data_IF_757347341822
#
_entry.id   IF_757347341822
#
_cell.length_a   1.000
_cell.length_b   1.000
_cell.length_c   1.000
_cell.angle_alpha   90.00
_cell.angle_beta   90.00
_cell.angle_gamma   90.00
#
_symmetry.space_group_name_H-M   'P 1'
#
loop_
_entity.id
_entity.type
_entity.pdbx_description
1 polymer ?
#
# COMPACT_ATOMS: atom_id res chain seq x y z
N UNK A 1 25.11 -8.68 18.93
CA UNK A 1 24.15 -7.81 17.74
C UNK A 1 24.91 -7.44 16.44
N UNK A 2 25.78 -6.56 16.53
CA UNK A 2 26.21 -6.12 15.63
C UNK A 2 27.26 -7.22 14.54
N UNK A 3 27.76 -8.15 15.07
CA UNK A 3 28.06 -9.34 13.98
C UNK A 3 27.07 -9.89 13.45
N UNK A 4 26.19 -10.58 14.03
CA UNK A 4 25.24 -11.10 13.18
C UNK A 4 24.43 -10.42 11.97
N UNK A 5 24.36 -9.21 12.23
CA UNK A 5 23.63 -8.33 11.67
C UNK A 5 24.38 -8.39 10.01
N UNK A 6 25.72 -7.94 10.24
CA UNK A 6 26.90 -7.90 9.03
C UNK A 6 26.87 -9.08 8.51
N UNK A 7 26.86 -10.23 9.08
CA UNK A 7 27.09 -11.31 8.48
C UNK A 7 25.70 -11.69 7.77
N UNK A 8 24.38 -11.58 7.98
CA UNK A 8 23.57 -11.52 7.14
C UNK A 8 23.41 -10.66 6.19
N UNK A 9 23.67 -9.51 5.71
CA UNK A 9 24.03 -8.37 5.21
C UNK A 9 25.40 -9.30 3.67
N UNK A 10 26.20 -9.67 4.18
CA UNK A 10 27.51 -10.14 3.46
C UNK A 10 26.46 -11.53 2.62
N UNK A 11 25.73 -12.27 3.35
CA UNK A 11 25.19 -13.52 2.43
C UNK A 11 24.02 -12.60 1.73
N UNK A 12 23.00 -11.53 1.71
CA UNK A 12 22.40 -10.88 1.11
C UNK A 12 23.07 -10.58 -0.21
N UNK A 13 23.89 -10.09 -0.18
CA UNK A 13 24.51 -9.51 -1.53
C UNK A 13 25.38 -10.56 -2.66
N UNK A 14 26.00 -10.98 -1.45
CA UNK A 14 26.67 -12.16 -2.67
C UNK A 14 26.59 -13.15 -3.15
N UNK A 15 26.97 -13.22 -4.47
CA UNK A 15 26.19 -13.83 -5.73
C UNK A 15 26.56 -15.05 -5.52
N UNK A 16 27.54 -15.85 -4.30
CA UNK A 16 27.05 -16.94 -4.43
C UNK A 16 26.71 -17.44 -3.24
N UNK A 17 26.28 -16.91 -2.67
CA UNK A 17 25.60 -17.39 -1.11
C UNK A 17 24.33 -16.76 -1.11
N UNK A 18 23.67 -16.02 -1.80
CA UNK A 18 22.46 -15.34 -2.04
C UNK A 18 21.67 -16.27 -2.59
N UNK A 19 21.62 -17.23 -3.46
CA UNK A 19 20.38 -18.48 -3.93
C UNK A 19 20.29 -19.08 -2.96
N UNK A 20 21.73 -19.58 -2.13
CA UNK A 20 20.94 -20.58 -0.76
C UNK A 20 20.45 -20.02 -0.01
N UNK A 21 20.87 -18.60 0.40
CA UNK A 21 19.98 -18.18 1.34
C UNK A 21 18.49 -17.74 1.08
N UNK A 22 17.97 -17.86 -0.27
CA UNK A 22 17.00 -18.01 -0.81
C UNK A 22 16.15 -18.72 -0.68
N UNK A 23 16.70 -20.30 -0.86
CA UNK A 23 16.34 -21.49 -0.69
C UNK A 23 15.80 -21.52 1.26
N UNK A 24 16.30 -20.72 1.84
CA UNK A 24 16.58 -21.08 3.25
C UNK A 24 15.18 -20.15 3.48
N UNK A 25 15.09 -19.12 2.60
CA UNK A 25 14.15 -17.94 3.35
C UNK A 25 12.65 -18.76 2.74
N UNK A 26 12.59 -19.24 1.75
CA UNK A 26 11.47 -19.83 1.04
C UNK A 26 11.20 -20.79 2.02
N UNK A 27 11.37 -21.52 2.77
CA UNK A 27 10.99 -22.39 3.59
C UNK A 27 10.53 -21.64 5.20
N UNK A 28 10.24 -20.38 4.84
CA UNK A 28 9.73 -19.34 6.53
C UNK A 28 10.53 -19.69 7.44
N UNK A 29 11.69 -19.49 7.83
CA UNK A 29 12.40 -20.10 9.21
C UNK A 29 11.52 -19.09 10.05
N UNK A 30 11.38 -19.32 11.56
CA UNK A 30 10.67 -18.07 12.10
C UNK A 30 11.21 -16.78 12.14
N UNK A 31 12.92 -16.94 12.05
CA UNK A 31 13.50 -15.65 11.94
C UNK A 31 13.80 -14.78 10.56
N UNK A 32 12.62 -15.61 9.53
CA UNK A 32 12.76 -14.86 8.39
C UNK A 32 12.34 -13.15 8.34
N UNK A 33 11.33 -12.89 9.09
CA UNK A 33 10.40 -11.59 9.27
C UNK A 33 11.23 -10.95 9.82
N UNK A 34 12.03 -11.22 10.95
CA UNK A 34 13.29 -10.06 11.54
C UNK A 34 14.56 -10.30 10.48
N UNK A 35 14.63 -10.84 9.55
CA UNK A 35 15.81 -10.98 9.04
C UNK A 35 15.61 -9.51 7.56
N UNK A 36 14.38 -9.93 6.98
CA UNK A 36 13.85 -9.58 5.81
C UNK A 36 13.33 -8.14 6.35
N UNK A 37 13.26 -7.59 7.35
CA UNK A 37 12.99 -6.29 8.29
C UNK A 37 14.59 -5.44 8.36
N UNK A 38 14.97 -6.42 8.84
CA UNK A 38 16.68 -5.74 9.03
C UNK A 38 17.04 -5.28 7.82
N UNK A 39 16.82 -6.25 6.66
CA UNK A 39 17.57 -5.88 5.57
C UNK A 39 16.85 -4.20 4.74
N UNK A 40 15.34 -4.50 4.88
CA UNK A 40 14.70 -3.47 4.49
C UNK A 40 15.61 -2.11 5.13
N UNK A 41 15.62 -1.96 6.27
CA UNK A 41 16.24 -0.92 7.61
C UNK A 41 18.09 -0.60 6.89
N UNK A 42 18.67 -1.86 6.50
CA UNK A 42 20.18 -0.90 6.54
C UNK A 42 20.48 -0.83 5.79
N UNK A 43 22.01 -0.23 5.67
CA UNK A 43 22.63 1.17 5.18
C UNK A 43 22.77 0.29 3.53
N UNK A 44 22.65 -0.93 3.29
CA UNK A 44 23.12 -1.08 1.98
C UNK A 44 23.03 -0.83 0.72
N UNK A 45 23.25 -0.98 0.23
CA UNK A 45 22.46 0.14 -1.53
C UNK A 45 21.06 -1.08 -2.25
N UNK A 46 20.08 -0.10 -2.54
CA UNK A 46 19.23 -1.05 -3.18
C UNK A 46 19.43 -1.63 -3.93
N UNK A 47 20.41 -1.61 -4.68
CA UNK A 47 20.70 -2.43 -6.00
C UNK A 47 21.37 -3.58 -5.53
N UNK A 48 22.29 -3.62 -4.11
CA UNK A 48 22.74 -4.85 -3.86
C UNK A 48 22.01 -6.31 -3.05
N UNK A 49 20.46 -5.24 -2.71
CA UNK A 49 19.42 -5.89 -1.87
C UNK A 49 18.67 -6.51 -3.43
N UNK A 50 18.41 -6.03 -4.37
CA UNK A 50 17.08 -6.13 -5.32
C UNK A 50 17.12 -7.76 -5.46
N UNK A 51 17.99 -8.43 -6.04
CA UNK A 51 18.21 -9.76 -6.34
C UNK A 51 18.01 -10.65 -4.91
N UNK A 52 18.00 -10.34 -4.06
CA UNK A 52 17.17 -11.35 -3.11
C UNK A 52 15.63 -10.91 -2.86
N UNK A 53 15.23 -9.67 -3.04
CA UNK A 53 13.89 -9.70 -3.22
C UNK A 53 13.49 -10.19 -4.44
N UNK A 54 13.68 -10.55 -5.79
CA UNK A 54 13.46 -10.55 -6.94
C UNK A 54 13.39 -11.84 -6.72
N UNK A 55 14.63 -12.51 -6.23
CA UNK A 55 14.81 -14.07 -6.18
C UNK A 55 13.70 -14.77 -4.83
N UNK A 56 13.25 -14.09 -4.02
CA UNK A 56 11.77 -14.48 -3.19
C UNK A 56 10.77 -14.37 -3.89
N UNK A 57 10.93 -12.94 -4.51
CA UNK A 57 9.25 -12.71 -5.67
C UNK A 57 8.40 -13.57 -5.00
N UNK A 58 7.38 -14.07 -6.01
CA UNK A 58 6.35 -14.63 -5.89
C UNK A 58 6.03 -16.32 -5.06
N UNK A 59 7.71 -16.86 -4.88
CA UNK A 59 7.59 -17.72 -4.31
C UNK A 59 8.14 -17.89 -2.88
N UNK A 60 7.53 -16.84 -2.27
CA UNK A 60 7.73 -16.11 -0.79
C UNK A 60 6.18 -15.44 -0.50
N UNK A 61 5.33 -16.31 0.38
CA UNK A 61 4.04 -15.55 0.95
C UNK A 61 4.78 -14.78 2.37
N UNK A 62 4.99 -13.90 1.57
CA UNK A 62 6.10 -12.72 2.41
C UNK A 62 4.50 -12.14 3.48
N UNK A 63 4.02 -11.87 4.88
CA UNK A 63 3.39 -11.21 5.23
C UNK A 63 3.83 -9.31 5.31
N UNK A 64 2.81 -8.53 5.17
CA UNK A 64 2.95 -7.06 5.15
C UNK A 64 3.85 -6.37 5.82
N UNK A 65 4.37 -6.94 7.27
CA UNK A 65 5.54 -6.54 8.10
C UNK A 65 6.13 -6.60 7.73
N UNK A 66 6.76 -7.78 7.03
CA UNK A 66 8.01 -8.86 6.71
C UNK A 66 8.01 -7.50 5.41
N UNK A 67 7.44 -7.31 4.66
CA UNK A 67 8.13 -6.82 3.46
C UNK A 67 7.66 -5.28 3.30
N UNK A 68 6.96 -4.53 4.09
CA UNK A 68 6.51 -3.37 3.52
C UNK A 68 8.01 -1.64 4.68
N UNK A 69 8.85 -2.74 5.32
CA UNK A 69 10.26 -1.69 4.88
C UNK A 69 10.71 -1.88 3.83
N UNK A 70 11.21 -2.79 3.18
CA UNK A 70 11.51 -2.64 1.87
C UNK A 70 10.69 -1.69 1.12
N UNK A 71 9.65 -1.61 0.59
CA UNK A 71 8.58 -1.20 -0.29
C UNK A 71 9.03 0.35 -0.52
N UNK A 72 8.85 0.39 1.48
CA UNK A 72 8.67 2.18 2.04
C UNK A 72 10.54 3.02 1.45
N UNK A 73 11.42 1.71 1.28
CA UNK A 73 12.96 1.83 1.36
C UNK A 73 12.49 2.48 -0.38
N UNK A 74 12.38 1.47 -1.41
CA UNK A 74 12.24 1.76 -2.48
C UNK A 74 11.29 3.21 -2.88
N UNK A 75 10.45 3.12 -2.09
CA UNK A 75 9.67 4.65 -2.06
C UNK A 75 9.86 6.11 -2.09
N UNK A 76 11.00 6.08 -0.66
CA UNK A 76 11.99 6.79 -0.87
C UNK A 76 13.17 7.34 -1.25
N UNK A 77 13.46 6.50 -2.12
CA UNK A 77 14.66 6.55 -2.93
C UNK A 77 13.89 6.58 -4.80
N UNK A 78 12.45 7.02 -4.57
CA UNK A 78 12.29 7.12 -5.93
C UNK A 78 11.79 6.02 -6.89
N UNK A 79 12.14 5.11 -6.41
CA UNK A 79 11.65 3.89 -7.09
C UNK A 79 10.40 3.37 -7.01
N UNK A 80 9.33 4.28 -6.88
CA UNK A 80 8.26 3.84 -6.59
C UNK A 80 7.88 2.89 -7.91
N UNK A 81 8.08 2.74 -8.72
CA UNK A 81 7.32 1.48 -10.06
C UNK A 81 8.10 0.44 -9.46
N UNK A 82 9.29 -0.17 -8.60
CA UNK A 82 9.76 -1.01 -8.39
C UNK A 82 9.40 -1.48 -7.19
N UNK A 83 8.56 -0.37 -6.38
CA UNK A 83 8.31 -0.84 -4.92
C UNK A 83 6.56 -1.58 -5.42
N UNK A 84 6.05 -1.11 -6.44
CA UNK A 84 4.41 -1.15 -7.16
C UNK A 84 4.94 -2.17 -7.56
N UNK A 85 5.50 -3.20 -8.59
CA UNK A 85 5.91 -4.36 -9.11
C UNK A 85 6.11 -5.53 -8.09
N UNK A 86 6.89 -4.93 -6.81
CA UNK A 86 7.52 -5.86 -6.09
C UNK A 86 5.83 -6.11 -4.78
N UNK A 87 5.22 -5.29 -4.64
CA UNK A 87 4.19 -5.53 -4.21
C UNK A 87 3.11 -5.96 -4.80
N UNK A 88 2.50 -5.75 -5.81
CA UNK A 88 1.73 -6.42 -6.68
C UNK A 88 1.96 -8.26 -6.97
N UNK A 89 3.82 -8.44 -7.09
CA UNK A 89 4.12 -9.55 -7.50
C UNK A 89 3.85 -10.68 -5.98
N UNK A 90 3.37 -9.94 -4.84
CA UNK A 90 3.31 -10.32 -3.69
C UNK A 90 1.88 -10.31 -3.05
N UNK A 91 0.97 -9.80 -4.29
CA UNK A 91 -0.09 -10.13 -3.63
C UNK A 91 -0.40 -11.68 -3.34
N UNK A 92 -1.78 -11.97 -2.88
CA UNK A 92 -2.45 -13.30 -3.16
C UNK A 92 -3.01 -13.28 -4.05
N UNK A 93 -3.46 -14.63 -4.96
CA UNK A 93 -4.05 -14.48 -6.56
C UNK A 93 -5.40 -13.69 -6.73
N UNK A 94 -6.23 -13.44 -5.53
CA UNK A 94 -7.65 -13.12 -5.47
C UNK A 94 -7.60 -11.60 -5.41
N UNK A 95 -6.70 -11.01 -4.97
CA UNK A 95 -6.43 -9.86 -4.12
C UNK A 95 -5.68 -9.26 -5.77
N UNK A 96 -4.92 -10.21 -6.89
CA UNK A 96 -4.22 -9.63 -8.32
C UNK A 96 -4.93 -9.12 -9.20
N UNK A 97 -6.60 -9.83 -8.81
CA UNK A 97 -7.08 -9.91 -9.35
C UNK A 97 -8.05 -8.70 -9.58
N UNK A 98 -7.91 -7.76 -8.79
CA UNK A 98 -8.41 -6.29 -8.17
C UNK A 98 -7.23 -5.38 -8.50
N UNK A 99 -6.24 -5.81 -9.00
CA UNK A 99 -4.99 -4.39 -9.60
C UNK A 99 -5.59 -3.74 -10.51
N UNK A 100 -5.96 -2.45 -10.77
CA UNK A 100 -5.68 -1.58 -12.31
C UNK A 100 -5.40 -0.38 -11.67
N UNK A 101 -5.59 0.72 -12.29
CA UNK A 101 -4.81 2.22 -11.96
C UNK A 101 -5.19 2.05 -10.48
N UNK A 102 -6.52 2.26 -9.72
CA UNK A 102 -6.66 1.96 -8.78
C UNK A 102 -6.65 0.63 -8.25
N UNK A 103 -6.22 0.23 -7.17
CA UNK A 103 -6.39 -0.88 -6.87
C UNK A 103 -7.73 -0.92 -6.09
N UNK A 104 -8.22 -2.64 -6.04
CA UNK A 104 -9.86 -2.52 -5.51
C UNK A 104 -10.58 -0.96 -5.57
N UNK A 105 -10.93 -0.32 -6.37
CA UNK A 105 -11.91 0.99 -6.76
C UNK A 105 -13.03 0.44 -6.38
N UNK A 106 -13.76 -0.63 -6.44
CA UNK A 106 -14.97 -1.34 -5.77
C UNK A 106 -15.14 -1.37 -4.35
N UNK A 107 -13.99 -1.23 -3.63
CA UNK A 107 -14.04 -1.57 -2.29
C UNK A 107 -14.72 -2.53 -1.79
N UNK A 108 -14.18 -3.86 -2.17
CA UNK A 108 -14.80 -4.98 -2.25
C UNK A 108 -13.92 -6.20 -1.40
N UNK A 109 -12.93 -5.37 -0.89
CA UNK A 109 -12.64 -6.25 0.41
C UNK A 109 -12.57 -5.38 1.67
N UNK A 110 -12.10 -5.97 2.41
CA UNK A 110 -12.58 -5.79 4.05
C UNK A 110 -11.40 -4.85 4.34
N UNK A 111 -11.22 -3.44 4.89
CA UNK A 111 -10.01 -2.47 5.38
C UNK A 111 -8.96 -3.43 5.95
N UNK A 112 -9.12 -4.30 6.53
CA UNK A 112 -8.01 -5.25 7.09
C UNK A 112 -7.45 -6.29 6.12
N UNK A 113 -7.88 -6.42 5.37
CA UNK A 113 -7.37 -7.18 4.21
C UNK A 113 -6.63 -6.17 3.28
N UNK A 114 -6.44 -4.89 3.33
CA UNK A 114 -5.55 -3.63 2.65
C UNK A 114 -4.52 -4.02 3.20
N UNK A 115 -3.38 -4.16 2.46
CA UNK A 115 -1.85 -4.23 3.01
C UNK A 115 -1.13 -4.06 2.08
N UNK A 116 0.09 -2.89 2.50
CA UNK A 116 0.99 -2.15 1.75
C UNK A 116 0.83 -0.75 1.55
N UNK A 117 2.05 -0.30 0.66
CA UNK A 117 1.52 1.25 0.44
C UNK A 117 0.51 1.63 -0.42
N UNK A 118 0.17 0.53 -1.60
CA UNK A 118 -0.34 0.64 -2.70
C UNK A 118 -1.83 0.19 -2.57
N UNK A 119 -2.29 0.05 -1.35
CA UNK A 119 -3.60 -1.00 -0.78
C UNK A 119 -3.76 0.23 -0.21
N UNK A 120 -5.66 0.89 -0.81
CA UNK A 120 -6.68 1.65 0.50
C UNK A 120 -5.94 2.06 1.64
N UNK A 121 -5.51 3.51 2.29
CA UNK A 121 -5.69 3.63 3.92
C UNK A 121 -6.57 4.14 4.32
N UNK A 122 -7.07 3.49 5.49
CA UNK A 122 -8.64 4.49 5.98
C UNK A 122 -8.04 3.95 7.46
N UNK A 123 -8.69 5.20 7.68
CA UNK A 123 -8.77 5.76 9.60
C UNK A 123 -10.21 5.91 9.71
N UNK A 124 -10.39 6.04 11.04
CA UNK A 124 -10.93 6.79 11.89
C UNK A 124 -10.71 7.71 12.86
N UNK A 125 -10.55 8.90 12.04
CA UNK A 125 -10.40 9.70 13.38
C UNK A 125 -11.83 10.53 14.17
N UNK A 126 -11.30 10.74 15.59
CA UNK A 126 -12.82 10.95 16.73
C UNK A 126 -13.69 11.91 15.86
N UNK A 127 -14.53 11.40 16.36
CA UNK A 127 -15.72 11.83 15.88
C UNK A 127 -16.22 11.22 14.27
N UNK A 128 -15.65 10.65 13.90
CA UNK A 128 -16.14 9.69 13.01
C UNK A 128 -16.14 8.33 12.95
N UNK A 129 -16.53 7.43 11.66
CA UNK A 129 -17.19 6.07 12.05
C UNK A 129 -17.14 5.23 10.52
N UNK A 130 -15.76 4.73 10.79
CA UNK A 130 -15.83 4.40 9.27
C UNK A 130 -16.35 2.48 9.09
N UNK A 131 -17.09 2.85 8.14
CA UNK A 131 -17.59 1.45 7.67
C UNK A 131 -17.15 0.87 6.57
N UNK A 132 -17.36 -0.22 6.31
CA UNK A 132 -17.39 -1.38 4.96
C UNK A 132 -18.63 -2.07 4.99
N UNK A 133 -19.12 -1.99 3.85
CA UNK A 133 -20.74 -2.45 4.05
C UNK A 133 -21.12 -2.88 2.71
N UNK A 134 -21.67 -4.11 2.42
CA UNK A 134 -22.29 -4.32 1.54
C UNK A 134 -23.76 -3.10 1.35
N UNK A 135 -23.52 -3.25 -0.08
CA UNK A 135 -24.37 -2.04 -0.53
C UNK A 135 -25.00 -1.83 -2.08
N UNK A 136 -26.38 -2.30 -2.32
CA UNK A 136 -26.93 -2.66 -3.53
C UNK A 136 -27.13 -1.11 -4.45
N UNK A 137 -26.83 -0.99 -5.57
CA UNK A 137 -26.58 -0.39 -6.21
C UNK A 137 -25.24 0.20 -6.69
N UNK A 138 -24.18 -0.02 -5.92
CA UNK A 138 -22.98 0.23 -6.56
C UNK A 138 -22.80 -0.71 -7.91
N UNK A 139 -21.54 -0.30 -8.35
CA UNK A 139 -20.78 -0.78 -9.40
C UNK A 139 -19.40 -2.05 -8.71
N UNK A 140 -20.50 -2.81 -8.19
CA UNK A 140 -20.09 -3.96 -7.03
C UNK A 140 -21.02 -4.05 -5.84
N UNK A 141 -20.33 -4.66 -5.21
CA UNK A 141 -21.25 -5.48 -3.84
C UNK A 141 -21.11 -4.79 -3.04
N UNK A 142 -20.37 -3.69 -2.69
CA UNK A 142 -19.51 -3.03 -1.77
C UNK A 142 -19.15 -1.67 -1.16
N UNK A 143 -19.33 -1.25 -0.05
CA UNK A 143 -18.87 0.79 -0.09
C UNK A 143 -18.20 0.66 1.12
N UNK A 144 -17.56 1.98 1.15
CA UNK A 144 -16.79 2.95 2.12
C UNK A 144 -17.78 3.73 2.55
N UNK A 145 -18.58 3.36 3.80
CA UNK A 145 -19.20 4.86 4.61
C UNK A 145 -18.75 4.84 5.56
N UNK A 146 -18.87 7.03 5.24
CA UNK A 146 -17.80 7.34 6.59
C UNK A 146 -19.45 8.28 7.33
N UNK A 147 -19.78 7.93 8.75
CA UNK A 147 -20.65 8.97 9.62
C UNK A 147 -19.98 9.42 10.12
N UNK A 148 -20.41 10.58 10.30
CA UNK A 148 -19.93 12.17 11.25
C UNK A 148 -20.98 11.96 12.51
N UNK A 149 -20.01 12.32 13.75
CA UNK A 149 -20.98 12.30 14.61
C UNK A 149 -21.47 13.93 15.18
N UNK A 150 -21.29 14.31 14.66
CA UNK A 150 -21.89 16.04 14.88
C UNK A 150 -20.66 16.45 15.11
N UNK A 151 -19.89 16.17 15.27
CA UNK A 151 -18.28 17.24 16.06
C UNK A 151 -17.48 17.56 14.49
N UNK A 152 -16.59 18.48 14.77
CA UNK A 152 -15.84 19.09 14.15
C UNK A 152 -14.55 18.15 13.17
N UNK A 153 -14.31 17.30 12.57
CA UNK A 153 -13.77 16.50 12.48
C UNK A 153 -13.17 16.41 10.99
N UNK A 154 -11.69 16.80 11.10
CA UNK A 154 -10.44 16.89 9.82
C UNK A 154 -10.57 15.66 9.13
N UNK A 155 -11.21 15.08 8.24
CA UNK A 155 -11.29 14.01 7.45
C UNK A 155 -10.51 13.99 6.32
N UNK A 156 -9.29 13.10 6.24
CA UNK A 156 -8.45 12.97 5.10
C UNK A 156 -7.85 11.25 5.31
N UNK A 157 -8.55 10.67 6.08
CA UNK A 157 -7.92 9.38 5.90
C UNK A 157 -8.39 8.27 5.35
N UNK A 158 -9.05 8.59 4.27
CA UNK A 158 -9.18 7.63 2.51
C UNK A 158 -8.16 7.69 1.90
N UNK A 159 -7.05 7.07 1.65
CA UNK A 159 -6.44 7.78 0.53
C UNK A 159 -5.33 6.14 0.02
N UNK A 160 -4.87 6.42 -1.30
CA UNK A 160 -4.19 5.31 -2.02
C UNK A 160 -3.21 5.92 -2.87
N UNK A 161 -2.02 5.24 -2.61
CA UNK A 161 -1.19 5.70 -3.93
C UNK A 161 -0.85 5.23 -5.21
N UNK A 162 -1.27 5.64 -5.95
CA UNK A 162 -1.42 5.04 -7.75
C UNK A 162 0.28 5.71 -7.89
N UNK A 163 0.39 4.32 -9.37
CA UNK A 163 1.15 4.10 -9.80
C UNK A 163 1.18 4.43 -11.63
N UNK A 164 0.94 5.64 -12.00
CA UNK A 164 0.16 5.48 -13.65
C UNK A 164 1.44 6.40 -14.47
N UNK A 165 1.60 5.07 -15.64
CA UNK A 165 2.22 6.35 -16.95
C UNK A 165 1.96 7.81 -17.36
N UNK A 166 2.62 8.45 -18.05
CA UNK A 166 2.70 9.51 -18.29
C UNK A 166 1.55 9.74 -19.07
N UNK A 167 0.82 10.22 -18.95
CA UNK A 167 -0.39 10.90 -19.87
C UNK A 167 -1.49 11.60 -19.09
N UNK A 168 -2.63 11.99 -19.97
CA UNK A 168 -4.54 12.62 -19.72
C UNK A 168 -4.97 11.35 -19.14
N UNK A 169 -5.04 11.54 -17.56
CA UNK A 169 -6.63 10.89 -17.00
C UNK A 169 -7.32 11.47 -16.24
N UNK A 170 -8.38 10.56 -16.15
CA UNK A 170 -9.71 11.19 -15.80
C UNK A 170 -10.20 9.75 -14.90
N UNK A 171 -10.41 10.20 -13.16
CA UNK A 171 -10.91 9.94 -12.23
C UNK A 171 -12.31 9.95 -12.31
N UNK A 172 -13.32 8.83 -12.19
CA UNK A 172 -14.74 8.96 -11.84
C UNK A 172 -14.57 7.67 -10.25
N UNK A 173 -15.85 8.42 -9.71
CA UNK A 173 -16.46 7.78 -8.42
C UNK A 173 -17.46 7.67 -8.28
N UNK A 174 -18.09 7.07 -7.65
CA UNK A 174 -19.93 7.61 -6.91
C UNK A 174 -19.90 7.98 -5.44
N UNK A 175 -20.36 8.31 -5.62
CA UNK A 175 -20.89 9.01 -3.68
C UNK A 175 -21.99 9.42 -3.54
N UNK A 176 -22.49 9.29 -2.29
CA UNK A 176 -24.23 9.36 -1.90
C UNK A 176 -23.83 10.13 -0.85
N UNK A 177 -24.10 11.19 -0.34
CA UNK A 177 -24.21 12.23 0.90
C UNK A 177 -25.74 11.89 1.42
N UNK A 178 -25.64 12.20 2.72
CA UNK A 178 -26.96 11.99 3.72
C UNK A 178 -26.86 12.81 4.84
N UNK A 179 -27.65 13.80 5.12
CA UNK A 179 -27.93 14.93 6.26
C UNK A 179 -26.13 14.99 6.66
N UNK A 180 -25.22 15.52 5.21
CA UNK A 180 -23.90 15.78 5.56
C UNK A 180 -24.08 18.02 5.34
N UNK A 181 -24.34 18.00 7.05
CA UNK A 181 -24.16 19.75 7.43
C UNK A 181 -22.87 19.45 7.15
N UNK A 182 -21.48 20.24 6.03
CA UNK A 182 -20.61 20.33 6.17
C UNK A 182 -20.97 21.63 4.72
N UNK A 183 -20.67 23.02 5.22
CA UNK A 183 -20.71 24.31 3.81
C UNK A 183 -19.48 24.13 3.34
N UNK A 184 -18.09 23.23 3.61
CA UNK A 184 -17.15 22.96 2.51
C UNK A 184 -17.55 21.97 2.07
N UNK A 185 -18.51 21.26 2.34
CA UNK A 185 -18.16 19.49 1.52
C UNK A 185 -17.06 18.78 1.72
N UNK A 186 -17.01 17.88 0.99
CA UNK A 186 -16.13 16.33 0.90
C UNK A 186 -15.33 16.88 -0.18
N UNK A 187 -14.31 17.07 -0.58
CA UNK A 187 -13.41 16.66 -1.75
C UNK A 187 -12.25 15.47 -1.89
N UNK A 188 -12.34 14.89 -3.33
CA UNK A 188 -11.39 14.30 -3.83
C UNK A 188 -10.21 14.91 -3.92
N UNK A 189 -9.32 14.21 -3.47
CA UNK A 189 -7.71 15.60 -4.03
C UNK A 189 -6.83 14.68 -4.74
N UNK A 190 -6.32 15.06 -5.90
CA UNK A 190 -5.15 14.32 -6.81
C UNK A 190 -3.68 14.90 -6.21
N UNK A 191 -2.86 14.50 -5.44
CA UNK A 191 -1.22 15.01 -5.04
C UNK A 191 -0.08 14.19 -6.13
N UNK A 192 0.71 14.66 -6.57
CA UNK A 192 2.34 14.00 -6.80
C UNK A 192 3.04 14.18 -5.18
N UNK A 193 3.30 12.84 -5.11
CA UNK A 193 3.98 12.28 -3.91
C UNK A 193 5.04 12.98 -3.54
N UNK A 194 6.14 13.30 -4.34
CA UNK A 194 7.29 13.64 -3.82
C UNK A 194 7.51 14.83 -3.39
N UNK A 195 6.48 16.24 -3.83
CA UNK A 195 6.29 17.32 -3.77
C UNK A 195 4.91 17.64 -2.92
N UNK A 196 3.83 16.76 -2.20
CA UNK A 196 2.48 17.25 -2.10
C UNK A 196 2.01 18.26 -3.52
N UNK A 197 2.21 18.56 -4.14
CA UNK A 197 1.23 19.28 -5.35
C UNK A 197 0.38 18.79 -5.73
N UNK A 198 -0.70 19.75 -5.60
CA UNK A 198 -1.97 19.41 -5.78
C UNK A 198 -2.49 19.30 -7.43
N UNK A 199 -2.63 18.37 -8.13
CA UNK A 199 -2.74 17.60 -9.65
C UNK A 199 -4.40 17.92 -9.58
N UNK A 200 -4.94 17.70 -8.94
CA UNK A 200 -6.14 17.88 -9.41
C UNK A 200 -7.20 17.60 -7.70
N UNK A 201 -8.50 18.31 -7.82
CA UNK A 201 -9.59 18.68 -7.30
C UNK A 201 -10.87 18.18 -7.72
N UNK A 202 -11.72 17.56 -7.13
CA UNK A 202 -13.26 17.42 -7.24
C UNK A 202 -14.27 18.68 -6.88
N UNK A 203 -15.34 18.63 -7.58
CA UNK A 203 -16.18 19.73 -7.26
C UNK A 203 -16.77 19.60 -5.80
N UNK A 204 -16.82 19.87 -4.55
CA UNK A 204 -17.17 19.52 -2.98
C UNK A 204 -18.24 18.86 -3.31
N UNK A 205 -18.57 17.77 -2.66
CA UNK A 205 -19.52 16.50 -2.62
C UNK A 205 -20.50 17.67 -1.48
N UNK A 206 -21.66 18.13 -1.77
CA UNK A 206 -22.50 18.48 0.31
C UNK A 206 -24.02 17.69 0.30
N UNK A 207 -24.41 17.38 1.35
CA UNK A 207 -25.80 16.53 1.66
C UNK A 207 -26.60 17.68 1.43
#
# INVERSE_FOLDING_TARGET
>A
LVNLQNQAEILAVNDITRPELIKVLLKSPPWRAGFIQGLGASTLSTDALSPLFEGLGRRAEMGPNEINPWLERLRRENRTPQAYLTWANLLPEAQRKRLGNVFDGGFEMAPEEHNGPFAWRSGSPNGSLVLWTETRGTVGESSYSVQFEGVRTPFSDLSQSLVLPPGAWHLQWRAKAENLDNPRGMIWRINCEPDGRILAESEPMKG
#
